data_IF_498386538581
#
_entry.id   IF_498386538581
#
_cell.length_a   1.000
_cell.length_b   1.000
_cell.length_c   1.000
_cell.angle_alpha   90.00
_cell.angle_beta   90.00
_cell.angle_gamma   90.00
#
_symmetry.space_group_name_H-M   'P 1'
#
loop_
_entity.id
_entity.type
_entity.pdbx_description
1 polymer ?
#
# COMPACT_ATOMS: atom_id res chain seq x y z
N UNK A 1 1.03 -5.67 6.10
CA UNK A 1 0.46 -4.63 5.71
C UNK A 1 0.77 -5.34 3.95
N UNK A 2 -0.48 -4.24 3.31
CA UNK A 2 -0.36 -4.96 2.04
C UNK A 2 0.96 -4.05 1.46
N UNK A 3 1.80 -4.70 0.17
CA UNK A 3 2.98 -4.25 -0.27
C UNK A 3 2.69 -3.20 -1.05
N UNK A 4 4.09 -2.32 -1.86
CA UNK A 4 3.88 -1.18 -2.17
C UNK A 4 3.10 -1.55 -3.41
N UNK A 5 3.37 -2.87 -4.12
CA UNK A 5 2.40 -2.82 -5.62
C UNK A 5 0.75 -2.95 -5.32
N UNK A 6 0.20 -3.82 -4.27
CA UNK A 6 -0.76 -3.69 -3.96
C UNK A 6 -1.61 -2.45 -3.73
N UNK A 7 -0.78 -1.13 -3.10
CA UNK A 7 -0.54 -0.34 -2.90
C UNK A 7 -1.36 0.70 -4.49
N UNK A 8 -0.18 0.37 -5.56
CA UNK A 8 0.05 0.89 -7.01
C UNK A 8 -1.61 0.29 -7.47
N UNK A 9 -1.62 -0.75 -7.48
CA UNK A 9 -2.67 -1.27 -7.81
C UNK A 9 -4.26 -0.83 -7.44
N UNK A 10 -4.40 -0.91 -6.06
CA UNK A 10 -5.73 0.07 -5.53
C UNK A 10 -5.98 1.51 -5.87
N UNK A 11 -4.53 1.84 -6.15
CA UNK A 11 -4.24 3.26 -6.45
C UNK A 11 -5.24 3.55 -8.08
N UNK A 12 -4.37 2.35 -9.05
CA UNK A 12 -5.51 2.34 -10.31
C UNK A 12 -6.94 2.09 -10.39
N UNK A 13 -6.95 1.04 -9.07
CA UNK A 13 -8.69 0.88 -9.03
C UNK A 13 -9.49 2.44 -8.72
N UNK A 14 -8.83 3.25 -7.48
CA UNK A 14 -9.34 4.17 -7.38
C UNK A 14 -9.58 4.74 -8.50
N UNK A 15 -8.49 5.17 -9.12
CA UNK A 15 -8.59 6.17 -10.72
C UNK A 15 -10.01 5.83 -11.49
N UNK A 16 -9.98 4.58 -11.91
CA UNK A 16 -10.61 3.81 -12.73
C UNK A 16 -12.38 4.69 -12.47
N UNK A 17 -12.29 3.77 -11.00
CA UNK A 17 -13.42 4.32 -10.44
C UNK A 17 -13.91 5.84 -10.29
N UNK A 18 -13.37 6.80 -10.14
CA UNK A 18 -13.69 8.27 -9.99
C UNK A 18 -13.53 8.58 -11.77
N UNK A 19 -13.13 7.83 -12.76
CA UNK A 19 -13.42 8.12 -13.86
C UNK A 19 -14.43 7.49 -14.51
N UNK A 20 -15.31 6.67 -13.99
CA UNK A 20 -16.04 5.82 -13.93
C UNK A 20 -17.32 6.97 -13.67
N UNK A 21 -17.55 7.13 -12.76
CA UNK A 21 -18.62 7.99 -11.28
C UNK A 21 -18.91 9.44 -12.36
N UNK A 22 -18.20 9.89 -13.49
CA UNK A 22 -18.67 10.92 -13.99
C UNK A 22 -18.68 12.59 -13.23
N UNK A 23 -18.03 12.54 -12.47
CA UNK A 23 -18.38 14.73 -11.66
C UNK A 23 -16.90 14.46 -11.95
N UNK A 24 -17.01 14.75 -13.07
CA UNK A 24 -15.22 15.13 -13.62
C UNK A 24 -14.04 16.85 -12.94
N UNK A 25 -14.72 16.75 -11.90
CA UNK A 25 -13.69 17.43 -10.63
C UNK A 25 -12.59 16.90 -10.35
N UNK A 26 -13.23 15.71 -9.02
CA UNK A 26 -12.48 14.80 -9.21
C UNK A 26 -11.32 14.12 -9.60
N UNK A 27 -12.00 13.68 -10.89
CA UNK A 27 -11.44 13.32 -12.05
C UNK A 27 -10.14 13.90 -12.77
N UNK A 28 -10.31 15.35 -12.90
CA UNK A 28 -9.59 16.28 -13.66
C UNK A 28 -8.73 16.23 -13.05
N UNK A 29 -9.02 16.84 -11.16
CA UNK A 29 -7.71 16.73 -10.44
C UNK A 29 -6.76 15.66 -10.17
N UNK A 30 -7.37 14.18 -10.02
CA UNK A 30 -6.37 12.93 -10.24
C UNK A 30 -5.40 13.36 -11.66
N UNK A 31 -6.14 13.54 -12.75
CA UNK A 31 -5.63 13.28 -13.94
C UNK A 31 -4.65 14.57 -14.10
N UNK A 32 -4.57 15.56 -13.66
CA UNK A 32 -3.86 16.43 -13.67
C UNK A 32 -2.55 15.96 -13.22
N UNK A 33 -2.55 15.83 -11.44
CA UNK A 33 -1.34 15.17 -10.79
C UNK A 33 -1.29 13.61 -10.11
N UNK A 34 -1.57 12.71 -11.44
CA UNK A 34 -1.58 11.37 -11.36
C UNK A 34 -0.56 10.85 -10.67
N UNK A 35 0.48 11.26 -11.00
CA UNK A 35 2.11 10.67 -10.69
C UNK A 35 2.38 11.03 -9.13
N UNK A 36 1.39 12.34 -9.01
CA UNK A 36 1.60 12.56 -7.22
C UNK A 36 0.84 11.60 -6.82
N UNK A 37 0.00 11.34 -6.99
CA UNK A 37 -0.82 10.83 -6.56
C UNK A 37 -0.45 8.92 -6.28
N UNK A 38 0.31 8.24 -7.60
CA UNK A 38 1.05 7.38 -7.66
C UNK A 38 2.32 7.09 -5.98
N UNK A 39 2.77 8.09 -6.52
CA UNK A 39 4.06 8.21 -5.22
C UNK A 39 3.26 8.07 -3.77
N UNK A 40 2.31 9.36 -3.53
CA UNK A 40 1.48 9.27 -2.45
C UNK A 40 1.12 8.21 -2.13
N UNK A 41 0.18 6.48 -3.08
CA UNK A 41 0.15 6.07 -2.65
C UNK A 41 1.09 4.82 -1.96
N UNK A 42 2.30 4.81 -2.21
CA UNK A 42 3.61 3.97 -1.66
C UNK A 42 4.29 4.79 -1.01
N UNK A 43 4.44 6.29 -0.55
CA UNK A 43 4.98 7.17 0.29
C UNK A 43 5.74 6.92 1.67
N UNK A 44 4.47 6.12 2.66
CA UNK A 44 4.35 5.45 3.78
C UNK A 44 5.26 4.51 3.72
N UNK A 45 5.50 4.08 3.20
CA UNK A 45 6.48 2.43 3.19
C UNK A 45 7.97 2.84 2.68
N UNK A 46 8.48 4.26 3.19
CA UNK A 46 9.56 4.89 3.19
C UNK A 46 10.76 4.31 4.01
N UNK A 47 10.10 4.19 5.19
CA UNK A 47 10.44 3.53 6.65
C UNK A 47 11.41 2.73 6.33
N UNK A 48 10.91 1.68 4.87
CA UNK A 48 11.82 0.30 4.79
C UNK A 48 13.20 0.75 4.36
N UNK A 49 13.72 2.10 3.81
CA UNK A 49 14.79 2.44 3.19
C UNK A 49 15.33 3.44 4.35
N UNK A 50 14.59 4.27 5.27
CA UNK A 50 15.45 5.55 6.04
C UNK A 50 15.33 5.03 7.63
N UNK A 51 15.61 5.70 8.30
CA UNK A 51 15.86 5.74 9.82
C UNK A 51 14.69 6.15 10.34
N UNK A 52 13.39 6.37 9.60
CA UNK A 52 12.62 6.85 10.12
C UNK A 52 11.56 5.55 11.02
N UNK A 53 10.34 6.04 11.93
CA UNK A 53 9.79 4.64 12.59
C UNK A 53 8.94 4.84 12.13
N UNK A 54 8.10 3.28 12.32
CA UNK A 54 6.97 3.39 11.34
C UNK A 54 6.07 3.88 11.74
N UNK A 55 5.92 4.48 12.99
CA UNK A 55 4.57 4.92 13.54
C UNK A 55 5.00 7.17 12.81
N UNK A 56 6.47 6.62 12.42
CA UNK A 56 6.50 8.14 12.50
C UNK A 56 6.00 8.84 10.76
N UNK A 57 5.71 7.62 10.23
CA UNK A 57 5.31 7.38 8.49
C UNK A 57 4.20 7.07 8.69
N UNK A 58 3.31 5.98 9.65
CA UNK A 58 2.02 5.28 9.23
C UNK A 58 0.96 6.17 10.88
N UNK A 59 1.91 6.75 11.75
CA UNK A 59 0.56 7.69 12.47
C UNK A 59 0.13 7.09 13.09
N UNK A 60 -0.08 5.26 13.60
CA UNK A 60 -0.35 4.75 14.47
C UNK A 60 0.33 3.71 15.13
N UNK A 61 -0.34 3.14 16.23
CA UNK A 61 0.85 2.15 17.06
C UNK A 61 0.33 0.88 16.57
N UNK A 62 1.37 -0.17 16.85
CA UNK A 62 0.61 -1.59 16.57
C UNK A 62 0.42 -2.42 18.35
N UNK A 63 -0.91 -2.84 17.91
CA UNK A 63 -2.01 -2.48 17.59
C UNK A 63 -2.74 -0.98 17.74
N UNK A 64 -3.39 -0.19 16.38
CA UNK A 64 -3.95 0.95 16.60
C UNK A 64 -5.32 0.80 17.28
N UNK A 65 -5.43 1.92 17.91
CA UNK A 65 -7.13 2.14 18.34
C UNK A 65 -7.87 1.85 17.96
N UNK A 66 -9.11 1.41 18.28
CA UNK A 66 -10.26 1.17 17.40
C UNK A 66 -10.68 2.69 16.51
N UNK A 67 -10.88 3.93 16.78
CA UNK A 67 -10.94 4.44 16.54
C UNK A 67 -9.95 5.48 15.64
N UNK A 68 -8.56 5.05 15.33
CA UNK A 68 -7.47 5.54 15.15
C UNK A 68 -8.26 5.61 12.98
N UNK A 69 -7.75 6.37 12.64
CA UNK A 69 -7.87 6.64 11.44
C UNK A 69 -6.46 6.41 10.40
N UNK A 70 -5.55 6.84 10.96
CA UNK A 70 -4.08 7.01 10.41
C UNK A 70 -3.49 8.54 9.41
N UNK A 71 -4.72 8.34 8.82
CA UNK A 71 -4.66 9.74 7.95
C UNK A 71 -5.22 11.31 9.29
N UNK A 72 -6.06 10.83 10.06
CA UNK A 72 -6.59 11.83 10.85
C UNK A 72 -5.15 12.48 11.69
N UNK A 73 -5.17 11.25 12.21
CA UNK A 73 -3.97 11.65 12.96
C UNK A 73 -2.47 12.67 12.61
N UNK A 74 -2.32 11.69 11.22
CA UNK A 74 -0.98 12.84 10.39
C UNK A 74 -1.40 14.29 9.73
N UNK A 75 -3.24 14.29 9.77
CA UNK A 75 -3.47 15.89 9.43
C UNK A 75 -3.48 16.57 10.05
N UNK A 76 -4.27 16.19 11.37
CA UNK A 76 -3.88 17.21 12.68
C UNK A 76 -2.48 17.35 13.28
N UNK A 77 -1.53 16.08 13.26
CA UNK A 77 -0.08 16.63 13.81
C UNK A 77 0.79 17.55 12.90
N UNK A 78 0.33 17.41 11.41
CA UNK A 78 0.90 18.46 10.38
C UNK A 78 -0.29 19.29 9.32
N UNK A 79 -0.67 20.22 9.87
CA UNK A 79 -2.03 20.96 9.76
C UNK A 79 -1.84 21.79 8.37
N UNK A 80 -0.49 21.63 8.04
CA UNK A 80 0.05 22.64 6.81
C UNK A 80 -0.55 21.47 5.41
N UNK A 81 -1.21 20.15 6.01
CA UNK A 81 -1.33 19.61 5.03
C UNK A 81 -2.88 19.15 4.81
N UNK A 82 -3.39 20.49 5.55
CA UNK A 82 -4.79 20.56 4.90
C UNK A 82 -4.91 22.31 4.68
N UNK A 83 -4.04 23.25 4.59
CA UNK A 83 -3.92 24.27 3.70
C UNK A 83 -3.41 24.75 2.21
N UNK A 84 -4.88 24.25 1.77
CA UNK A 84 -5.23 24.04 0.40
C UNK A 84 -4.54 25.11 -0.25
N UNK A 85 -4.41 26.49 0.30
CA UNK A 85 -4.11 28.04 -0.23
C UNK A 85 -3.15 27.73 -0.09
N UNK A 86 -2.49 27.03 0.59
CA UNK A 86 -0.38 27.04 0.28
C UNK A 86 0.32 25.91 -0.41
N UNK A 87 -0.34 25.04 -0.90
CA UNK A 87 -0.36 23.51 -1.26
C UNK A 87 -0.37 23.79 -2.56
N UNK A 88 0.80 23.07 -3.70
CA UNK A 88 0.68 22.66 -4.62
C UNK A 88 -0.93 21.69 -5.24
N UNK A 89 -0.86 22.24 -6.48
CA UNK A 89 -1.90 20.76 -6.81
C UNK A 89 -1.42 19.26 -6.56
N UNK A 90 -0.25 19.22 -7.34
CA UNK A 90 1.02 18.31 -7.04
C UNK A 90 0.85 17.63 -5.33
N UNK A 91 1.02 18.69 -4.63
CA UNK A 91 1.38 17.95 -3.29
C UNK A 91 -0.37 17.75 -2.22
N UNK A 92 -0.86 18.59 -2.91
CA UNK A 92 -2.88 18.01 -2.74
C UNK A 92 -3.04 16.94 -2.86
N UNK A 93 -2.82 16.10 -3.83
CA UNK A 93 -3.09 14.68 -4.57
C UNK A 93 -2.23 14.06 -4.45
N UNK A 94 -0.90 14.43 -4.08
CA UNK A 94 0.02 13.31 -2.99
C UNK A 94 -0.37 12.77 -1.63
N UNK A 95 -0.61 13.96 -0.90
CA UNK A 95 -1.68 13.56 0.49
C UNK A 95 -2.96 12.77 -0.03
N UNK A 96 -3.36 13.00 -0.76
CA UNK A 96 -5.26 12.20 -1.04
C UNK A 96 -4.57 10.85 -1.05
N UNK A 97 -3.24 10.36 -1.74
CA UNK A 97 -2.87 9.30 -2.14
C UNK A 97 -2.03 8.35 -0.77
N UNK A 98 -1.36 9.09 0.39
CA UNK A 98 -1.06 8.72 1.29
C UNK A 98 -2.02 8.61 2.01
N UNK A 99 -3.44 9.62 2.17
CA UNK A 99 -4.12 9.10 3.09
C UNK A 99 -5.22 7.89 2.83
N UNK A 100 -4.83 7.50 1.56
CA UNK A 100 -5.54 6.37 0.85
C UNK A 100 -4.87 5.03 1.33
N UNK A 101 -3.46 5.02 1.42
CA UNK A 101 -2.60 4.03 1.49
C UNK A 101 -2.64 4.15 3.38
N UNK A 102 -2.42 4.63 4.09
CA UNK A 102 -2.99 5.13 5.50
C UNK A 102 -4.21 4.30 5.93
N UNK A 103 -5.49 4.53 5.63
CA UNK A 103 -6.79 3.38 5.37
C UNK A 103 -6.62 1.97 4.89
N UNK A 104 -5.84 1.79 3.89
CA UNK A 104 -5.45 0.81 3.83
C UNK A 104 -4.89 0.07 4.51
N UNK A 105 -3.82 -0.14 5.14
CA UNK A 105 -3.31 -0.16 5.95
C UNK A 105 -3.91 -0.45 6.99
N UNK A 106 -4.50 -0.08 7.33
CA UNK A 106 -5.45 -0.19 8.96
C UNK A 106 -6.68 -1.26 8.54
N UNK A 107 -7.24 -1.10 7.39
CA UNK A 107 -8.34 -1.69 7.13
C UNK A 107 -7.56 -3.13 6.70
N UNK A 108 -6.40 -3.44 6.26
CA UNK A 108 -5.66 -4.38 6.34
C UNK A 108 -5.31 -5.11 7.95
N UNK A 109 -5.10 -4.66 8.83
CA UNK A 109 -4.99 -4.69 10.10
C UNK A 109 -6.12 -5.22 10.69
N UNK A 110 -7.25 -4.77 10.54
CA UNK A 110 -8.50 -4.81 11.39
C UNK A 110 -9.37 -6.20 10.80
N UNK A 111 -8.80 -5.85 9.73
CA UNK A 111 -9.91 -7.09 8.67
C UNK A 111 -9.66 -7.85 8.27
N UNK A 112 -8.34 -8.31 8.17
CA UNK A 112 -7.11 -9.09 7.64
C UNK A 112 -6.59 -10.03 8.69
N UNK A 113 -5.86 -8.95 8.92
CA UNK A 113 -4.53 -9.84 9.85
C UNK A 113 -5.11 -10.20 11.13
N UNK A 114 -6.11 -9.53 12.02
CA UNK A 114 -6.19 -9.34 13.18
C UNK A 114 -7.23 -10.96 12.83
N UNK A 115 -8.22 -10.66 12.52
CA UNK A 115 -9.28 -11.90 12.21
C UNK A 115 -8.62 -13.45 11.46
N UNK A 116 -7.71 -13.28 10.91
CA UNK A 116 -7.58 -14.19 9.77
C UNK A 116 -6.45 -14.53 10.67
N UNK A 117 -5.39 -13.92 11.03
CA UNK A 117 -3.94 -14.69 11.50
C UNK A 117 -3.73 -14.24 12.83
N UNK A 118 -4.30 -13.18 13.58
CA UNK A 118 -3.77 -12.97 15.27
C UNK A 118 -5.25 -13.77 15.74
N UNK A 119 -5.93 -13.94 15.22
CA UNK A 119 -7.09 -14.77 16.35
C UNK A 119 -7.97 -16.01 15.52
N UNK A 120 -6.49 -16.76 14.48
CA UNK A 120 -6.70 -17.86 14.10
C UNK A 120 -5.77 -18.97 14.76
N UNK A 121 -6.38 -20.08 15.51
CA UNK A 121 -5.61 -20.44 16.52
C UNK A 121 -5.39 -22.39 15.68
N UNK A 122 -6.13 -22.08 14.97
CA UNK A 122 -6.01 -23.37 13.42
C UNK A 122 -4.73 -23.33 13.06
N UNK A 123 -4.80 -22.00 12.99
CA UNK A 123 -3.03 -21.82 11.91
C UNK A 123 -1.59 -22.45 12.63
N UNK A 124 -2.01 -22.39 13.93
CA UNK A 124 -1.12 -23.26 14.65
C UNK A 124 -0.16 -21.81 15.14
N UNK A 125 1.09 -22.00 15.68
CA UNK A 125 1.97 -21.05 16.52
C UNK A 125 2.49 -20.06 15.48
N UNK A 126 3.16 -18.94 15.84
CA UNK A 126 3.41 -17.75 15.74
C UNK A 126 4.24 -17.93 14.54
N UNK A 127 5.25 -18.49 14.06
CA UNK A 127 5.85 -18.92 12.92
C UNK A 127 5.23 -19.37 11.52
N UNK A 128 3.98 -20.37 11.96
CA UNK A 128 3.41 -21.07 11.36
C UNK A 128 2.11 -19.58 10.57
N UNK A 129 1.80 -18.40 11.29
CA UNK A 129 0.68 -17.88 11.00
C UNK A 129 1.40 -16.99 10.00
N UNK A 130 2.56 -16.50 10.76
CA UNK A 130 4.01 -15.15 9.69
C UNK A 130 4.07 -15.44 8.08
N UNK A 131 4.65 -17.35 8.20
CA UNK A 131 4.76 -18.32 6.97
C UNK A 131 3.49 -17.41 6.06
N UNK A 132 2.11 -18.60 6.87
CA UNK A 132 0.71 -18.36 5.83
C UNK A 132 1.01 -17.41 5.70
N UNK A 133 0.82 -15.85 6.25
CA UNK A 133 0.53 -14.41 5.98
C UNK A 133 1.82 -13.97 4.86
N UNK A 134 2.61 -14.02 5.15
CA UNK A 134 3.67 -13.79 4.01
C UNK A 134 3.50 -13.72 2.56
N UNK A 135 3.35 -15.27 3.01
CA UNK A 135 3.44 -16.43 1.43
C UNK A 135 1.98 -15.60 0.59
N UNK A 136 0.85 -15.63 1.50
CA UNK A 136 -0.23 -15.06 0.87
C UNK A 136 -0.12 -12.98 0.05
N UNK A 137 0.67 -12.52 1.17
CA UNK A 137 0.79 -11.44 1.16
C UNK A 137 1.51 -11.35 -0.78
N UNK A 138 2.63 -11.98 -0.46
CA UNK A 138 3.33 -12.09 -1.62
C UNK A 138 2.46 -12.50 -3.15
N UNK A 139 1.72 -13.93 -2.95
CA UNK A 139 0.77 -14.45 -3.39
C UNK A 139 0.01 -13.03 -4.34
N UNK A 140 -0.65 -12.29 -3.30
CA UNK A 140 -1.48 -10.78 -3.56
C UNK A 140 -0.69 -9.76 -4.39
N UNK A 141 0.75 -9.79 -3.96
CA UNK A 141 1.46 -8.96 -4.40
C UNK A 141 1.64 -9.09 -6.28
N UNK A 142 2.01 -10.89 -6.28
CA UNK A 142 2.40 -11.11 -7.57
C UNK A 142 1.23 -10.74 -8.19
N UNK A 143 -0.04 -11.08 -7.93
CA UNK A 143 -1.53 -10.51 -8.92
C UNK A 143 -1.47 -9.15 -9.14
N UNK A 144 -1.49 -8.37 -8.03
CA UNK A 144 -1.39 -6.91 -7.95
C UNK A 144 -0.37 -5.97 -9.18
N UNK A 145 0.66 -6.76 -8.98
CA UNK A 145 1.63 -6.35 -9.75
C UNK A 145 1.54 -6.25 -11.44
N UNK A 146 1.56 -7.79 -11.64
CA UNK A 146 0.44 -8.29 -13.07
C UNK A 146 -0.57 -7.12 -13.67
N UNK A 147 -1.28 -7.07 -12.93
CA UNK A 147 -2.31 -6.19 -13.10
C UNK A 147 -2.15 -4.32 -13.49
N UNK A 148 -0.60 -3.95 -13.04
CA UNK A 148 -0.62 -2.83 -12.90
C UNK A 148 -0.56 -2.58 -15.18
N UNK A 149 -0.39 -1.22 -14.91
CA UNK A 149 -0.52 -0.92 -16.58
C UNK A 149 0.33 -1.09 -16.74
N UNK A 150 1.29 -0.91 -18.40
CA UNK A 150 2.22 -0.43 -18.86
C UNK A 150 3.00 0.92 -18.50
N UNK A 151 1.89 2.02 -18.11
CA UNK A 151 2.88 3.27 -18.07
C UNK A 151 3.02 3.29 -16.55
N UNK A 152 3.15 2.32 -15.23
CA UNK A 152 3.01 2.31 -14.23
C UNK A 152 4.59 2.86 -13.73
N UNK A 153 5.75 2.33 -14.48
CA UNK A 153 6.96 2.72 -14.59
C UNK A 153 6.70 4.21 -15.02
N UNK A 154 6.55 4.92 -16.16
CA UNK A 154 6.89 5.91 -15.89
C UNK A 154 5.90 7.53 -15.42
N UNK A 155 5.05 6.69 -14.76
CA UNK A 155 4.06 7.32 -14.51
C UNK A 155 4.52 7.93 -12.62
N UNK A 156 5.03 6.64 -11.97
CA UNK A 156 5.52 6.27 -11.13
C UNK A 156 6.99 7.64 -10.86
N UNK A 157 8.01 7.08 -11.95
CA UNK A 157 9.04 7.84 -12.34
C UNK A 157 8.76 9.28 -12.61
N UNK A 158 7.59 9.72 -12.68
CA UNK A 158 7.74 11.44 -13.04
C UNK A 158 7.17 11.99 -11.86
N UNK A 159 6.76 11.61 -10.94
CA UNK A 159 6.36 12.51 -9.72
C UNK A 159 7.84 12.99 -9.30
N UNK A 160 7.30 14.38 -9.25
CA UNK A 160 8.27 15.26 -8.22
C UNK A 160 8.33 15.71 -7.09
N UNK A 161 8.42 15.11 -5.92
CA UNK A 161 8.34 15.34 -5.04
C UNK A 161 9.20 17.05 -4.37
N UNK A 162 8.67 17.69 -3.74
CA UNK A 162 8.97 19.02 -3.79
C UNK A 162 8.28 19.64 -2.52
N UNK A 163 9.13 19.38 -1.66
CA UNK A 163 8.84 19.72 0.30
C UNK A 163 7.18 19.40 0.32
N UNK A 164 6.78 17.76 0.30
CA UNK A 164 5.60 17.38 0.01
C UNK A 164 5.20 17.10 1.43
N UNK A 165 6.00 16.22 2.11
CA UNK A 165 5.74 16.14 3.28
C UNK A 165 6.81 17.05 4.29
N UNK A 166 6.23 17.27 5.47
CA UNK A 166 7.02 17.95 6.36
C UNK A 166 7.68 17.11 7.71
N UNK A 167 7.59 15.72 7.14
CA UNK A 167 8.40 14.96 7.89
C UNK A 167 8.77 13.80 7.48
N UNK A 168 9.41 13.68 5.79
CA UNK A 168 10.12 13.41 4.93
C UNK A 168 10.67 14.14 3.74
N UNK A 169 12.34 14.22 4.41
CA UNK A 169 12.67 14.95 3.00
C UNK A 169 13.00 14.49 1.74
N UNK A 170 12.28 15.43 0.92
CA UNK A 170 12.72 15.00 -0.56
C UNK A 170 13.49 13.69 -1.29
N UNK A 171 15.37 14.11 -0.62
CA UNK A 171 15.59 12.99 -1.09
C UNK A 171 15.50 11.66 -0.95
N UNK A 172 14.68 11.71 0.65
CA UNK A 172 14.31 10.26 1.00
C UNK A 172 13.36 9.38 -0.15
N UNK A 173 11.99 11.00 -0.41
CA UNK A 173 10.97 10.33 -1.03
C UNK A 173 11.69 9.72 -2.37
N UNK A 174 12.49 10.60 -3.32
CA UNK A 174 13.01 10.37 -4.35
C UNK A 174 14.02 8.80 -4.81
N UNK A 175 14.95 8.81 -2.88
CA UNK A 175 15.18 7.13 -3.05
C UNK A 175 14.49 6.03 -3.20
N UNK A 176 13.58 6.71 -2.43
CA UNK A 176 12.03 5.31 -2.46
C UNK A 176 11.34 5.57 -3.85
N UNK A 177 10.91 6.68 -4.43
CA UNK A 177 10.71 6.05 -6.15
C UNK A 177 11.47 5.83 -6.95
N UNK A 178 12.84 5.96 -6.82
CA UNK A 178 13.79 5.26 -7.51
C UNK A 178 13.86 3.78 -7.69
N UNK A 179 13.99 3.63 -6.26
CA UNK A 179 13.51 1.74 -5.41
C UNK A 179 12.86 1.12 -6.22
N UNK A 180 11.92 1.79 -6.11
CA UNK A 180 10.28 0.80 -6.59
C UNK A 180 9.99 1.17 -7.99
N UNK A 181 10.55 2.24 -8.90
CA UNK A 181 10.78 2.59 -10.42
C UNK A 181 11.90 1.22 -10.63
N UNK A 182 13.08 1.02 -10.27
CA UNK A 182 13.94 -0.44 -10.23
C UNK A 182 13.43 -1.68 -10.45
N UNK A 183 12.31 -2.02 -9.84
CA UNK A 183 11.56 -3.47 -9.75
C UNK A 183 9.90 -3.24 -10.25
N UNK A 184 9.61 -2.34 -10.80
CA UNK A 184 8.49 -2.21 -11.80
C UNK A 184 8.69 -2.52 -13.12
N UNK A 185 10.34 -2.42 -13.65
CA UNK A 185 10.94 -2.64 -14.78
C UNK A 185 10.28 -4.15 -15.51
N UNK A 186 9.93 -4.22 -16.59
CA UNK A 186 9.91 -5.70 -17.26
C UNK A 186 11.08 -6.50 -16.53
N UNK A 187 10.46 -7.75 -16.31
CA UNK A 187 12.21 -8.46 -15.85
C UNK A 187 12.68 -8.44 -14.76
N UNK A 188 12.54 -7.72 -13.87
CA UNK A 188 13.19 -7.08 -12.64
C UNK A 188 12.49 -7.89 -11.58
N UNK A 189 13.56 -8.17 -10.93
CA UNK A 189 13.49 -9.23 -9.42
C UNK A 189 13.30 -8.09 -8.49
N UNK A 190 11.77 -8.50 -8.32
CA UNK A 190 10.79 -7.85 -7.11
C UNK A 190 11.51 -8.10 -5.61
N UNK A 191 11.85 -7.37 -4.66
CA UNK A 191 12.36 -7.84 -3.19
C UNK A 191 11.40 -8.43 -2.19
N UNK A 192 10.32 -8.63 -2.89
CA UNK A 192 9.08 -8.77 -1.93
C UNK A 192 9.90 -10.83 -0.82
N UNK A 193 10.03 -11.38 -2.58
CA UNK A 193 10.37 -12.97 -1.89
C UNK A 193 11.68 -12.52 -0.63
N UNK A 194 12.91 -12.08 -1.22
CA UNK A 194 13.80 -11.90 -0.02
C UNK A 194 13.81 -11.19 0.42
N UNK A 195 12.80 -10.14 0.80
CA UNK A 195 12.55 -9.58 2.40
C UNK A 195 12.13 -10.23 3.41
N UNK A 196 10.53 -10.87 2.57
CA UNK A 196 9.99 -11.83 3.56
C UNK A 196 10.70 -13.11 3.99
N UNK A 197 11.40 -13.82 2.72
CA UNK A 197 11.67 -15.08 3.05
C UNK A 197 13.36 -14.98 4.38
N UNK A 198 14.06 -13.24 4.39
CA UNK A 198 14.66 -13.08 5.52
C UNK A 198 13.73 -12.69 7.04
N UNK A 199 12.81 -11.95 7.11
CA UNK A 199 11.67 -11.87 8.26
C UNK A 199 11.50 -13.28 8.55
N UNK A 200 11.55 -14.36 8.23
CA UNK A 200 10.99 -15.88 8.54
C UNK A 200 12.61 -16.63 8.88
N UNK A 201 13.84 -16.09 8.59
CA UNK A 201 15.04 -16.58 8.53
C UNK A 201 14.91 -17.96 7.59
N UNK A 202 14.44 -17.91 6.68
CA UNK A 202 14.37 -18.57 5.04
C UNK A 202 15.14 -18.22 4.09
N UNK A 203 15.84 -19.14 3.13
CA UNK A 203 16.32 -18.89 1.81
C UNK A 203 15.24 -18.59 1.26
N UNK A 204 15.18 -17.55 0.11
CA UNK A 204 15.05 -16.95 -1.27
C UNK A 204 14.12 -18.21 -1.34
N UNK A 205 14.92 -18.82 -1.73
CA UNK A 205 14.48 -20.10 -2.64
C UNK A 205 13.42 -20.81 -2.26
N UNK A 206 14.07 -21.01 -0.86
CA UNK A 206 13.01 -22.37 0.11
C UNK A 206 11.41 -21.64 -0.17
N UNK A 207 11.43 -20.45 0.13
CA UNK A 207 10.24 -19.73 0.31
C UNK A 207 9.46 -18.92 -1.25
N UNK A 208 10.24 -19.20 -2.57
CA UNK A 208 9.51 -19.56 -3.56
C UNK A 208 8.95 -20.56 -4.20
N UNK A 209 9.55 -21.97 -3.36
CA UNK A 209 10.01 -23.34 -3.55
C UNK A 209 8.15 -23.34 -2.94
N UNK A 210 7.89 -22.69 -2.10
CA UNK A 210 6.25 -22.91 -1.61
C UNK A 210 5.56 -22.34 -1.89
N UNK A 211 5.34 -20.71 -2.72
CA UNK A 211 4.36 -20.20 -3.41
C UNK A 211 4.39 -21.76 -4.82
N UNK A 212 5.81 -22.19 -5.53
CA UNK A 212 5.34 -23.15 -6.81
C UNK A 212 4.76 -23.94 -6.76
N UNK A 213 4.89 -24.61 -5.61
CA UNK A 213 3.85 -25.98 -5.37
C UNK A 213 2.54 -25.60 -4.61
N UNK A 214 1.91 -25.89 -6.26
CA UNK A 214 0.54 -25.81 -5.53
C UNK A 214 -0.15 -26.75 -4.43
N UNK A 215 0.15 -27.91 -4.13
CA UNK A 215 0.00 -28.67 -3.46
C UNK A 215 -0.37 -28.34 -1.91
N UNK A 216 0.96 -27.94 -1.79
CA UNK A 216 1.22 -27.24 -0.50
C UNK A 216 0.86 -25.67 -0.87
N UNK A 217 0.29 -24.57 -1.76
CA UNK A 217 -0.14 -23.46 -1.58
C UNK A 217 -1.84 -23.61 -0.86
N UNK A 218 -2.29 -24.30 -1.74
CA UNK A 218 -3.74 -25.14 -1.60
C UNK A 218 -3.60 -25.78 -0.10
N UNK A 219 -2.86 -26.67 0.68
CA UNK A 219 -2.94 -27.20 2.35
C UNK A 219 -2.55 -25.76 3.12
N UNK A 220 -1.58 -25.25 2.95
CA UNK A 220 -1.39 -23.93 3.68
C UNK A 220 -1.84 -22.59 4.14
N UNK A 221 -2.56 -22.52 2.69
CA UNK A 221 -2.73 -21.30 2.34
C UNK A 221 -4.09 -20.62 2.13
N UNK A 222 -4.79 -21.63 0.92
CA UNK A 222 -6.09 -21.43 0.31
C UNK A 222 -7.27 -22.37 1.35
N UNK A 223 -6.72 -23.50 1.73
CA UNK A 223 -7.65 -24.18 2.97
C UNK A 223 -7.90 -23.04 3.97
N UNK A 224 -6.93 -22.27 4.35
CA UNK A 224 -6.72 -22.12 5.69
C UNK A 224 -7.35 -20.50 5.57
N UNK A 225 -6.85 -19.68 5.06
CA UNK A 225 -7.47 -18.47 4.42
C UNK A 225 -8.44 -18.17 3.92
N UNK A 226 -9.78 -17.43 3.94
CA UNK A 226 -10.73 -17.26 2.95
C UNK A 226 -9.97 -16.02 1.94
N UNK A 227 -9.32 -16.41 0.69
CA UNK A 227 -8.61 -15.73 -0.16
C UNK A 227 -9.52 -14.69 -0.95
N UNK A 228 -10.99 -15.20 -1.09
CA UNK A 228 -11.95 -14.61 -1.84
C UNK A 228 -12.38 -13.54 -1.07
N UNK A 229 -12.53 -13.82 0.71
CA UNK A 229 -13.03 -12.71 1.24
C UNK A 229 -11.77 -11.45 1.49
N UNK A 230 -10.46 -12.06 1.50
CA UNK A 230 -9.07 -10.66 1.89
C UNK A 230 -9.28 -10.28 0.48
N UNK A 231 -9.65 -10.70 -0.99
CA UNK A 231 -9.64 -10.12 -1.99
C UNK A 231 -11.33 -9.16 -1.66
N UNK A 232 -11.90 -9.60 -1.59
CA UNK A 232 -13.43 -8.60 -1.21
C UNK A 232 -13.26 -7.57 -0.54
N UNK A 233 -12.47 -7.85 0.56
CA UNK A 233 -12.13 -6.57 1.61
C UNK A 233 -11.57 -5.49 0.64
N UNK A 234 -10.12 -5.82 -0.08
CA UNK A 234 -9.46 -5.06 -0.79
C UNK A 234 -10.82 -4.21 -1.91
N UNK A 235 -11.69 -5.23 -2.16
CA UNK A 235 -12.30 -4.26 -3.30
C UNK A 235 -13.19 -3.25 -2.75
N UNK A 236 -13.33 -3.61 -1.57
CA UNK A 236 -14.36 -2.79 -0.66
C UNK A 236 -13.69 -1.56 -0.36
N UNK A 237 -12.47 -1.42 -0.37
CA UNK A 237 -11.33 -0.23 0.24
C UNK A 237 -11.72 0.34 -0.65
N UNK A 238 -11.76 0.52 -2.01
CA UNK A 238 -11.55 1.38 -3.07
C UNK A 238 -12.53 2.34 -3.03
N UNK A 239 -14.59 1.76 -3.21
CA UNK A 239 -14.87 3.24 -2.91
C UNK A 239 -15.08 3.85 -1.43
N UNK A 240 -14.30 3.24 -0.37
CA UNK A 240 -14.08 4.04 0.88
C UNK A 240 -13.13 5.02 0.67
N UNK A 241 -11.53 4.70 -0.30
CA UNK A 241 -10.86 5.21 -0.48
C UNK A 241 -11.19 6.46 -1.41
N UNK A 242 -12.08 6.61 -1.87
CA UNK A 242 -12.63 7.16 -3.36
C UNK A 242 -13.44 8.44 -2.52
N UNK A 243 -14.33 8.41 -1.46
CA UNK A 243 -14.72 9.12 -0.29
C UNK A 243 -13.95 9.85 0.60
N UNK A 244 -12.86 9.38 1.05
CA UNK A 244 -11.75 9.59 1.63
C UNK A 244 -11.04 10.70 0.59
N UNK A 245 -11.14 10.64 -0.81
CA UNK A 245 -10.36 11.52 -1.53
C UNK A 245 -11.02 12.65 -1.63
N UNK A 246 -12.43 12.58 -2.17
CA UNK A 246 -13.51 13.36 -2.32
C UNK A 246 -13.14 14.28 -1.21
N UNK A 247 -13.54 13.46 0.36
CA UNK A 247 -14.16 14.42 1.45
C UNK A 247 -12.37 15.74 1.49
N UNK A 248 -11.38 14.65 1.09
CA UNK A 248 -9.95 15.30 1.17
C UNK A 248 -9.56 16.79 0.59
N UNK A 249 -10.18 16.60 -0.88
CA UNK A 249 -9.63 17.80 -2.45
C UNK A 249 -10.95 18.51 -2.53
N UNK A 250 -12.34 18.07 -1.53
CA UNK A 250 -13.48 19.02 -2.02
C UNK A 250 -13.60 20.63 -1.88
#
# INVERSE_FOLDING_TARGET
MPTPFMHLHIAEQIFSMVAANGNGRLQQTLAADWPAFYLGSVAPDVNAISPLPREGTHFYDVPPAPEETAYGAMLEKHPQLTDFGRMSAGQAVFVAGYSAHLMLDLIWLREIVYPFFFKADHLGDRKQRQLTHFILLTYLDTIAFEALPETAVSTLATAQPNQWLPFVEDAVLTSWQEMLVNQLHPGAITKTIEIYAGRLKMTPTEFAANLHDQSWMQAQVFNKIPVDEVQHILQTAVPRSVELISSYLS
#
